data_IF_723033400310
#
_entry.id   IF_723033400310
#
_cell.length_a   1.000
_cell.length_b   1.000
_cell.length_c   1.000
_cell.angle_alpha   90.00
_cell.angle_beta   90.00
_cell.angle_gamma   90.00
#
_symmetry.space_group_name_H-M   'P 1'
#
loop_
_entity.id
_entity.type
_entity.pdbx_description
1 polymer ?
#
# COMPACT_ATOMS: atom_id res chain seq x y z
N UNK A 1 59.12 -4.13 -7.23
CA UNK A 1 60.72 -3.43 -6.97
C UNK A 1 60.53 -3.14 -8.97
N UNK A 2 61.37 -1.63 -8.36
CA UNK A 2 61.54 -0.96 -9.39
C UNK A 2 62.84 -0.90 -10.19
N UNK A 3 63.42 -1.24 -11.08
CA UNK A 3 64.69 -0.78 -11.81
C UNK A 3 65.51 0.48 -11.69
N UNK A 4 66.47 0.45 -11.06
CA UNK A 4 66.84 2.00 -10.70
C UNK A 4 67.78 2.73 -11.48
N UNK A 5 67.77 1.98 -12.77
CA UNK A 5 68.78 2.47 -13.98
C UNK A 5 67.83 2.71 -14.90
N UNK A 6 66.36 2.26 -15.33
CA UNK A 6 65.66 2.50 -16.46
C UNK A 6 64.74 2.83 -15.79
N UNK A 7 64.61 2.71 -14.26
CA UNK A 7 63.22 3.50 -13.51
C UNK A 7 61.53 2.54 -13.89
N UNK A 8 62.21 1.64 -14.57
CA UNK A 8 60.86 0.83 -15.21
C UNK A 8 59.93 -0.43 -13.74
N UNK A 9 58.76 -0.31 -13.19
CA UNK A 9 58.84 -1.06 -12.23
C UNK A 9 57.63 -2.37 -12.58
N UNK A 10 58.47 -3.38 -12.61
CA UNK A 10 57.53 -4.57 -12.41
C UNK A 10 56.53 -4.47 -11.34
N UNK A 11 56.72 -3.78 -10.63
CA UNK A 11 54.88 -3.86 -9.79
C UNK A 11 54.83 -2.57 -8.76
N UNK A 12 53.62 -2.14 -9.56
CA UNK A 12 53.03 -0.47 -9.08
C UNK A 12 52.33 -0.31 -8.06
N UNK A 13 52.70 0.94 -6.62
CA UNK A 13 51.74 1.30 -5.32
C UNK A 13 50.35 0.62 -5.87
N UNK A 14 49.67 0.93 -4.86
CA UNK A 14 47.87 0.64 -4.84
C UNK A 14 47.50 2.59 -5.83
N UNK A 15 46.83 2.50 -6.30
CA UNK A 15 46.50 3.81 -6.70
C UNK A 15 47.25 4.14 -8.65
N UNK A 16 48.21 3.12 -8.72
CA UNK A 16 49.34 3.77 -9.56
C UNK A 16 49.46 2.75 -10.90
N UNK A 17 49.64 3.03 -11.99
CA UNK A 17 49.78 2.10 -13.33
C UNK A 17 51.05 3.07 -13.78
N UNK A 18 50.99 2.65 -15.18
CA UNK A 18 52.21 2.75 -16.26
C UNK A 18 53.39 1.91 -16.08
N UNK A 19 54.46 2.18 -16.83
CA UNK A 19 55.90 1.20 -16.65
C UNK A 19 56.49 1.83 -15.57
N UNK A 20 56.35 3.21 -15.50
CA UNK A 20 57.10 4.00 -14.14
C UNK A 20 56.17 4.14 -13.28
N UNK A 21 54.93 3.72 -12.82
CA UNK A 21 53.95 4.20 -11.97
C UNK A 21 53.69 5.62 -12.00
N UNK A 22 53.34 6.15 -12.99
CA UNK A 22 53.37 7.63 -13.09
C UNK A 22 51.99 7.93 -13.41
N UNK A 23 50.93 6.95 -13.86
CA UNK A 23 49.68 7.06 -14.08
C UNK A 23 48.91 6.72 -12.86
N UNK A 24 47.43 7.82 -12.40
CA UNK A 24 46.87 7.38 -11.75
C UNK A 24 45.78 6.76 -11.99
N UNK A 25 45.15 5.30 -11.11
CA UNK A 25 44.24 4.39 -11.78
C UNK A 25 43.14 5.87 -12.27
N UNK A 26 42.03 5.21 -13.21
CA UNK A 26 40.86 5.34 -13.47
C UNK A 26 39.72 5.68 -12.57
N UNK A 27 38.58 6.25 -12.59
CA UNK A 27 37.98 6.13 -11.17
C UNK A 27 37.58 5.15 -10.89
N UNK A 28 37.12 4.12 -11.97
CA UNK A 28 36.76 3.05 -11.33
C UNK A 28 37.45 1.57 -11.31
N UNK A 29 38.55 2.39 -10.87
CA UNK A 29 39.70 0.85 -11.02
C UNK A 29 40.58 1.56 -10.28
N UNK A 30 40.72 0.36 -8.78
CA UNK A 30 41.94 0.53 -7.60
C UNK A 30 42.85 -0.67 -7.64
N UNK A 31 43.94 -0.26 -6.80
CA UNK A 31 45.07 -1.41 -5.77
C UNK A 31 46.09 -1.29 -7.03
N UNK A 32 47.12 -2.29 -6.73
CA UNK A 32 48.43 -1.91 -7.79
C UNK A 32 47.95 -2.90 -8.69
N UNK A 33 48.68 -1.62 -9.89
CA UNK A 33 48.25 -1.82 -11.44
C UNK A 33 46.93 -1.52 -11.44
N UNK A 34 46.17 -0.84 -10.73
CA UNK A 34 44.77 -0.20 -11.39
C UNK A 34 44.16 -2.12 -11.69
N UNK A 35 44.32 -2.90 -11.60
CA UNK A 35 43.81 -4.55 -11.96
C UNK A 35 42.58 -4.44 -11.56
N UNK A 36 42.11 -4.21 -10.00
CA UNK A 36 40.75 -4.10 -9.77
C UNK A 36 40.05 -3.08 -9.97
N UNK A 37 38.81 -3.54 -10.06
CA UNK A 37 37.59 -2.82 -10.43
C UNK A 37 36.32 -2.22 -9.28
N UNK A 38 36.50 -1.12 -8.94
CA UNK A 38 35.10 -0.47 -7.67
C UNK A 38 34.34 -1.18 -7.93
N UNK A 39 33.67 -1.49 -6.69
CA UNK A 39 31.78 -1.90 -6.58
C UNK A 39 31.37 -1.38 -8.16
N UNK A 40 29.98 -2.13 -8.08
CA UNK A 40 28.96 -1.16 -9.14
C UNK A 40 27.64 -1.01 -8.20
N UNK A 41 28.13 -0.96 -7.18
CA UNK A 41 27.28 -0.21 -6.28
C UNK A 41 27.33 1.30 -5.53
N UNK A 42 28.89 1.45 -6.04
CA UNK A 42 29.22 3.40 -5.92
C UNK A 42 28.57 4.17 -6.90
N UNK A 43 28.48 5.11 -6.18
CA UNK A 43 28.04 6.23 -6.56
C UNK A 43 28.87 6.29 -7.79
N UNK A 44 28.31 6.57 -9.25
CA UNK A 44 29.18 6.24 -10.73
C UNK A 44 29.76 5.25 -10.58
N UNK A 45 30.24 4.16 -9.64
CA UNK A 45 31.28 3.21 -9.67
C UNK A 45 32.81 3.88 -9.36
N UNK A 46 32.48 5.14 -9.04
CA UNK A 46 33.63 5.84 -8.31
C UNK A 46 33.89 5.06 -6.98
N UNK A 47 35.45 5.00 -6.74
CA UNK A 47 36.38 4.64 -5.23
C UNK A 47 37.85 4.23 -5.10
N UNK A 48 38.04 4.95 -4.23
CA UNK A 48 39.60 5.17 -3.64
C UNK A 48 40.51 4.31 -4.20
N UNK A 49 40.86 4.94 -4.89
CA UNK A 49 41.87 4.70 -5.63
C UNK A 49 42.87 3.57 -5.23
N UNK A 50 43.43 3.62 -4.54
CA UNK A 50 44.41 2.40 -3.14
C UNK A 50 44.00 1.59 -2.29
N UNK A 51 42.80 1.78 -1.51
CA UNK A 51 41.97 0.51 -0.92
C UNK A 51 40.29 0.21 -1.49
N UNK A 52 39.77 0.59 -2.59
CA UNK A 52 38.56 0.32 -3.33
C UNK A 52 37.40 0.75 -2.57
N UNK A 53 37.54 1.60 -1.50
CA UNK A 53 36.40 1.92 -0.67
C UNK A 53 35.76 3.24 -1.73
N UNK A 54 34.32 2.74 -2.04
CA UNK A 54 33.48 3.53 -2.28
C UNK A 54 33.51 4.86 -1.73
N UNK A 55 33.56 5.95 -2.90
CA UNK A 55 34.00 7.47 -2.52
C UNK A 55 32.25 8.29 -1.53
N UNK A 56 31.75 7.57 -2.48
CA UNK A 56 30.07 8.24 -1.99
C UNK A 56 29.39 6.67 -2.35
N UNK A 57 27.99 6.36 -1.30
CA UNK A 57 27.07 5.67 -1.49
C UNK A 57 25.87 6.29 -1.98
N UNK A 58 24.86 5.52 -3.05
CA UNK A 58 23.61 5.83 -3.30
C UNK A 58 22.83 5.79 -2.50
N UNK A 59 21.45 6.75 -2.24
CA UNK A 59 20.65 6.72 -1.32
C UNK A 59 20.29 5.63 -0.60
N UNK A 60 20.22 5.40 0.50
CA UNK A 60 19.29 3.89 1.09
C UNK A 60 20.59 2.81 1.03
N UNK A 61 21.80 3.05 0.58
CA UNK A 61 23.46 2.07 0.45
C UNK A 61 24.39 2.73 1.83
N UNK A 62 24.92 1.68 2.40
CA UNK A 62 26.42 1.98 2.77
C UNK A 62 27.41 0.85 3.36
N UNK A 63 28.57 0.99 3.89
CA UNK A 63 29.38 0.04 3.95
C UNK A 63 30.28 0.72 2.94
N UNK A 64 31.73 0.13 3.01
CA UNK A 64 32.99 0.22 1.93
C UNK A 64 32.97 0.08 0.67
N UNK A 65 32.05 -1.05 0.33
CA UNK A 65 31.62 -1.00 -1.05
C UNK A 65 29.92 -0.71 -1.33
N UNK A 66 28.94 -0.30 -0.68
CA UNK A 66 27.72 0.25 -0.84
C UNK A 66 27.02 -1.12 -1.12
N UNK A 67 27.24 -2.14 -0.30
CA UNK A 67 26.65 -3.29 -0.37
C UNK A 67 26.16 -3.81 0.78
N UNK A 68 25.71 -2.48 1.57
CA UNK A 68 24.80 -3.08 2.83
C UNK A 68 23.27 -1.74 2.89
N UNK A 69 22.53 -2.77 3.20
CA UNK A 69 21.41 -1.42 3.15
C UNK A 69 21.89 -0.47 4.38
N UNK A 70 20.92 0.60 4.20
CA UNK A 70 20.92 1.52 5.52
C UNK A 70 20.06 1.03 6.95
N UNK A 71 21.32 1.08 8.11
CA UNK A 71 21.04 0.71 9.45
C UNK A 71 19.59 0.89 9.44
N UNK A 72 18.49 0.72 10.33
CA UNK A 72 17.29 0.82 10.86
C UNK A 72 17.03 2.63 11.41
N UNK A 73 16.47 3.72 10.94
CA UNK A 73 16.75 5.08 11.65
C UNK A 73 16.89 5.67 10.94
N UNK A 74 17.97 5.48 9.62
CA UNK A 74 18.75 6.37 8.63
C UNK A 74 18.15 6.02 7.43
N UNK A 75 18.75 7.38 6.84
CA UNK A 75 18.20 7.39 5.34
C UNK A 75 19.35 8.16 4.31
N UNK A 76 19.38 8.40 3.17
CA UNK A 76 20.05 9.26 2.38
C UNK A 76 21.37 8.72 1.60
N UNK A 77 21.97 9.32 0.67
CA UNK A 77 23.53 9.08 0.54
C UNK A 77 24.10 8.69 1.70
N UNK A 78 24.99 7.32 2.07
CA UNK A 78 25.71 6.68 2.78
C UNK A 78 24.78 6.79 3.91
N UNK A 79 23.68 6.63 4.26
CA UNK A 79 22.47 6.78 5.19
C UNK A 79 23.19 7.98 6.80
N UNK A 80 23.54 8.85 6.43
CA UNK A 80 24.21 9.96 6.84
C UNK A 80 22.83 10.98 7.51
N UNK A 81 21.46 11.10 7.11
CA UNK A 81 20.29 11.32 7.71
C UNK A 81 19.66 10.45 8.23
N UNK A 82 19.08 10.77 9.73
CA UNK A 82 18.33 10.23 10.83
C UNK A 82 16.60 10.35 10.28
N UNK A 83 15.88 9.72 10.20
CA UNK A 83 14.37 9.23 9.97
C UNK A 83 14.08 10.42 10.94
N UNK A 84 12.52 10.79 10.78
CA UNK A 84 11.82 11.79 11.54
C UNK A 84 11.32 10.87 12.96
N UNK A 85 11.31 11.89 13.77
CA UNK A 85 11.16 11.04 15.40
C UNK A 85 9.36 10.96 15.24
N UNK A 86 8.86 11.88 14.20
CA UNK A 86 7.56 11.72 14.08
C UNK A 86 6.97 9.95 13.57
N UNK A 87 7.50 9.80 12.83
CA UNK A 87 7.48 8.46 12.16
C UNK A 87 7.38 7.18 13.38
N UNK A 88 6.33 6.70 13.14
CA UNK A 88 6.47 5.08 13.85
C UNK A 88 7.16 4.69 13.86
N UNK A 89 7.93 4.55 15.35
CA UNK A 89 9.21 3.59 15.87
C UNK A 89 10.30 4.40 15.15
N UNK A 90 10.41 5.72 14.82
CA UNK A 90 11.47 6.32 14.28
C UNK A 90 11.80 5.62 12.80
N UNK A 91 11.26 4.76 11.69
CA UNK A 91 11.03 3.60 10.78
C UNK A 91 11.15 4.77 9.67
N UNK A 92 12.03 4.82 8.79
CA UNK A 92 12.17 5.62 7.36
C UNK A 92 11.90 4.62 6.00
N UNK A 93 11.87 4.78 5.18
CA UNK A 93 12.14 4.53 3.90
C UNK A 93 13.71 4.79 3.68
N UNK A 94 14.82 4.05 3.39
CA UNK A 94 16.28 4.33 3.37
C UNK A 94 16.72 4.98 2.42
N UNK A 95 15.87 5.05 1.48
CA UNK A 95 16.08 6.17 0.14
C UNK A 95 15.55 7.53 -0.21
N UNK A 96 14.41 7.62 0.54
CA UNK A 96 13.71 8.61 0.66
C UNK A 96 13.94 9.67 1.87
N UNK A 97 13.66 8.88 3.16
CA UNK A 97 13.33 9.18 4.76
C UNK A 97 12.04 9.35 4.71
N UNK A 98 11.04 9.02 3.75
CA UNK A 98 9.21 8.97 4.10
C UNK A 98 9.66 7.94 5.19
N UNK A 99 8.49 7.88 6.22
CA UNK A 99 8.08 7.34 7.12
C UNK A 99 7.38 5.87 6.80
N UNK A 100 7.57 4.64 7.21
CA UNK A 100 7.09 3.53 7.03
C UNK A 100 5.52 3.70 7.44
N UNK A 101 5.80 4.38 8.54
CA UNK A 101 3.96 4.32 9.48
C UNK A 101 4.16 5.92 10.21
N UNK A 102 2.76 6.20 10.40
CA UNK A 102 2.72 7.34 10.47
C UNK A 102 1.84 6.59 12.35
N UNK A 103 1.78 7.58 13.50
CA UNK A 103 1.51 6.93 15.02
C UNK A 103 -0.07 7.74 14.10
N UNK A 104 -1.17 7.21 15.07
CA UNK A 104 -2.59 7.36 15.38
C UNK A 104 -2.92 9.04 15.42
N UNK A 105 -3.56 9.60 14.55
CA UNK A 105 -3.67 10.71 13.95
C UNK A 105 -2.83 11.82 13.21
N UNK A 106 -1.55 11.03 12.75
CA UNK A 106 -0.69 11.45 12.42
C UNK A 106 -0.87 11.37 10.69
N UNK A 107 -0.29 11.95 9.65
CA UNK A 107 -0.02 11.90 8.20
C UNK A 107 0.76 12.89 7.79
N UNK A 108 1.27 12.54 6.44
CA UNK A 108 2.10 13.02 5.87
C UNK A 108 3.49 12.03 5.76
N UNK A 109 4.19 12.87 4.45
CA UNK A 109 5.88 11.78 4.19
C UNK A 109 6.43 11.73 5.67
N UNK A 110 6.67 12.71 6.70
CA UNK A 110 7.34 12.96 7.55
C UNK A 110 6.32 12.59 8.92
N UNK A 111 4.93 12.08 8.89
CA UNK A 111 4.25 12.45 9.77
C UNK A 111 4.28 13.61 11.19
N UNK A 112 4.48 14.90 10.27
CA UNK A 112 4.54 16.02 10.96
C UNK A 112 3.04 17.12 10.97
N UNK A 113 2.28 16.47 10.13
CA UNK A 113 0.82 16.86 9.92
C UNK A 113 -0.25 16.21 11.09
N UNK A 114 -1.04 16.99 11.53
CA UNK A 114 -2.49 16.34 12.30
C UNK A 114 -3.19 15.69 11.07
N UNK A 115 -3.26 14.33 11.03
CA UNK A 115 -4.42 13.71 9.97
C UNK A 115 -5.46 14.13 10.14
N UNK A 116 -6.30 14.48 8.92
CA UNK A 116 -7.96 14.61 9.21
C UNK A 116 -8.38 13.71 9.99
N UNK A 117 -9.20 14.34 10.54
CA UNK A 117 -10.06 12.90 11.60
C UNK A 117 -10.65 12.12 10.54
N UNK A 118 -10.81 10.94 10.40
CA UNK A 118 -11.77 10.55 9.49
C UNK A 118 -13.05 11.47 9.69
N UNK A 119 -13.01 11.94 8.40
CA UNK A 119 -14.11 12.32 7.87
C UNK A 119 -15.59 11.87 8.43
N UNK A 120 -16.12 11.48 9.21
CA UNK A 120 -17.03 10.25 9.52
C UNK A 120 -16.66 9.16 9.02
N UNK A 121 -16.63 8.11 9.94
CA UNK A 121 -17.12 6.78 9.23
C UNK A 121 -19.01 7.67 8.88
N UNK A 122 -18.94 8.36 7.56
CA UNK A 122 -20.43 8.51 6.89
C UNK A 122 -20.80 6.84 6.71
N UNK A 123 -21.96 6.52 7.59
CA UNK A 123 -22.75 5.45 7.23
C UNK A 123 -22.82 5.48 5.99
N UNK A 124 -22.14 4.46 4.75
CA UNK A 124 -22.67 4.78 3.26
C UNK A 124 -24.16 5.32 3.21
N UNK A 125 -24.18 5.90 2.19
CA UNK A 125 -25.38 6.93 2.18
C UNK A 125 -26.34 5.51 1.58
N UNK A 126 -25.86 4.51 0.92
CA UNK A 126 -26.57 3.38 0.64
C UNK A 126 -27.05 2.26 1.60
N UNK A 127 -26.90 2.47 2.76
CA UNK A 127 -27.21 1.68 3.66
C UNK A 127 -29.07 1.88 4.16
N UNK A 128 -29.00 3.61 4.21
CA UNK A 128 -30.24 4.40 4.37
C UNK A 128 -31.27 3.97 3.61
N UNK A 129 -30.91 4.04 1.96
CA UNK A 129 -31.32 4.30 1.09
C UNK A 129 -31.68 2.89 0.87
N UNK A 130 -31.51 1.50 0.66
CA UNK A 130 -31.66 0.03 0.78
C UNK A 130 -32.91 -0.02 2.06
N UNK A 131 -32.40 0.72 3.18
CA UNK A 131 -33.87 0.56 4.00
C UNK A 131 -35.12 0.81 3.68
N UNK A 132 -35.31 2.46 3.18
CA UNK A 132 -36.11 3.31 2.68
C UNK A 132 -36.83 2.39 1.49
N UNK A 133 -36.30 2.00 0.31
CA UNK A 133 -36.48 0.70 -0.86
C UNK A 133 -37.36 -0.16 0.00
N UNK A 134 -37.19 -0.77 0.80
CA UNK A 134 -37.66 -2.10 1.94
C UNK A 134 -39.02 -1.97 1.98
N UNK A 135 -38.86 -0.66 2.81
CA UNK A 135 -39.91 -0.26 3.67
C UNK A 135 -40.89 0.26 2.83
N UNK A 136 -40.61 0.90 1.99
CA UNK A 136 -41.87 1.39 0.39
C UNK A 136 -42.14 -0.22 -0.31
N UNK A 137 -41.52 -1.04 -0.83
CA UNK A 137 -41.87 -2.25 -1.40
C UNK A 137 -42.73 -2.81 -0.13
N UNK A 138 -42.86 -2.82 1.10
CA UNK A 138 -43.51 -3.72 1.62
C UNK A 138 -44.82 -2.94 2.14
N UNK A 139 -44.98 -2.00 2.31
CA UNK A 139 -46.38 -0.67 1.63
C UNK A 139 -47.37 -1.02 0.60
N UNK A 140 -46.16 -1.47 -0.37
CA UNK A 140 -47.52 -1.39 -1.49
C UNK A 140 -47.62 -3.06 -1.54
N UNK A 141 -47.03 -3.66 -1.23
CA UNK A 141 -47.56 -5.08 -1.05
C UNK A 141 -48.66 -5.27 -0.36
N UNK A 142 -48.72 -4.97 0.98
CA UNK A 142 -50.39 -4.67 1.67
C UNK A 142 -51.09 -4.05 1.32
N UNK A 143 -51.44 -3.27 0.55
CA UNK A 143 -52.35 -2.34 -0.18
C UNK A 143 -52.76 -3.59 -1.21
N UNK A 144 -52.22 -3.91 -2.22
CA UNK A 144 -52.35 -5.25 -2.73
C UNK A 144 -53.33 -6.23 -2.64
N UNK A 145 -52.57 -6.83 -1.38
CA UNK A 145 -53.20 -8.04 -0.37
C UNK A 145 -54.88 -7.46 0.61
N UNK A 146 -54.97 -6.15 0.75
CA UNK A 146 -55.97 -5.58 1.03
C UNK A 146 -57.01 -6.01 0.19
N UNK A 147 -56.88 -5.23 -1.33
CA UNK A 147 -57.15 -4.63 -2.21
C UNK A 147 -58.21 -6.06 -2.86
N UNK A 148 -57.45 -7.28 -2.68
CA UNK A 148 -57.47 -8.34 -3.39
C UNK A 148 -58.85 -9.35 -2.57
N UNK A 149 -58.38 -9.09 -0.55
CA UNK A 149 -59.37 -9.27 -0.05
C UNK A 149 -60.60 -8.85 0.22
N UNK A 150 -60.46 -7.68 0.13
CA UNK A 150 -61.88 -6.97 -0.13
C UNK A 150 -62.79 -7.06 -1.14
N UNK A 151 -61.85 -6.97 -2.51
CA UNK A 151 -62.27 -7.81 -3.83
C UNK A 151 -63.56 -9.29 -3.86
N UNK A 152 -62.35 -10.02 -3.28
CA UNK A 152 -63.21 -11.37 -2.92
C UNK A 152 -63.94 -11.38 -1.71
N UNK A 153 -64.16 -10.63 -0.90
CA UNK A 153 -65.11 -10.38 0.25
C UNK A 153 -66.59 -10.27 -0.81
N UNK A 154 -65.97 -8.68 -1.35
CA UNK A 154 -67.14 -8.42 -2.33
C UNK A 154 -68.02 -9.52 -3.46
N UNK A 155 -66.97 -10.13 -3.89
CA UNK A 155 -67.31 -11.26 -5.31
C UNK A 155 -68.18 -12.55 -3.86
N UNK A 156 -67.51 -12.76 -2.82
CA UNK A 156 -68.82 -13.78 -1.94
C UNK A 156 -69.60 -13.36 -1.61
N UNK A 157 -69.69 -12.30 -1.15
CA UNK A 157 -70.77 -11.37 -1.06
C UNK A 157 -71.81 -11.35 -2.13
N UNK A 158 -71.68 -11.03 -2.88
CA UNK A 158 -72.25 -10.85 -4.44
C UNK A 158 -72.58 -12.08 -4.76
N UNK A 159 -71.82 -13.13 -4.91
CA UNK A 159 -72.14 -15.00 -5.46
C UNK A 159 -73.36 -15.24 -3.76
N UNK A 160 -73.21 -14.89 -2.91
CA UNK A 160 -74.46 -15.05 -1.53
C UNK A 160 -75.72 -14.78 -1.95
N UNK A 161 -75.84 -13.19 -2.80
CA UNK A 161 -76.55 -12.36 -3.11
C UNK A 161 -77.20 -13.35 -4.55
N UNK A 162 -76.58 -13.99 -5.02
CA UNK A 162 -77.13 -15.42 -6.28
C UNK A 162 -77.08 -16.32 -5.91
N UNK A 163 -77.90 -16.35 -4.29
CA UNK A 163 -78.51 -17.98 -4.11
C UNK A 163 -79.63 -17.97 -4.51
N UNK A 164 -79.91 -18.63 -5.08
CA UNK A 164 -81.71 -18.44 -6.13
C UNK A 164 -82.18 -18.98 -4.74
N UNK A 165 -83.85 -18.73 -3.82
CA UNK A 165 -84.21 -18.90 -2.67
C UNK A 165 -84.30 -20.90 -2.48
N UNK A 166 -84.35 -21.66 -3.48
CA UNK A 166 -84.93 -22.85 -3.46
C UNK A 166 -83.97 -23.57 -2.78
N UNK A 167 -83.03 -23.55 -2.19
CA UNK A 167 -81.95 -24.40 -1.55
C UNK A 167 -82.18 -24.28 0.27
N UNK A 168 -82.82 -23.20 0.21
CA UNK A 168 -83.31 -23.26 2.17
C UNK A 168 -84.33 -24.22 2.32
N UNK A 169 -84.97 -24.97 1.70
CA UNK A 169 -85.77 -25.68 1.82
C UNK A 169 -85.82 -27.30 2.17
N UNK A 170 -84.58 -27.58 1.83
CA UNK A 170 -84.08 -29.01 2.08
C UNK A 170 -83.24 -29.29 3.21
N UNK A 171 -82.85 -28.24 3.78
CA UNK A 171 -82.29 -28.23 5.30
C UNK A 171 -83.33 -28.68 6.73
N UNK A 172 -84.48 -28.41 6.54
CA UNK A 172 -84.91 -28.43 7.59
C UNK A 172 -86.46 -29.77 7.94
N UNK A 173 -86.69 -30.56 6.92
CA UNK A 173 -86.66 -31.84 6.93
C UNK A 173 -86.38 -32.96 7.00
N UNK A 174 -84.97 -33.10 7.94
CA UNK A 174 -83.92 -34.13 8.10
C UNK A 174 -84.15 -33.57 9.16
N UNK A 175 -84.89 -33.26 10.31
CA UNK A 175 -85.07 -33.57 11.81
C UNK A 175 -86.02 -33.79 12.26
N UNK A 176 -86.85 -34.65 11.95
CA UNK A 176 -88.25 -34.78 12.23
C UNK A 176 -88.46 -36.07 11.26
N UNK A 177 -87.30 -37.46 11.74
CA UNK A 177 -88.19 -39.01 11.73
C UNK A 177 -87.11 -39.63 12.93
#
# INVERSE_FOLDING_TARGET
>A
ECDPTSGICAACPGGRTGDFCEQECSPQRFGPHCLQICSSACTDRVCDRVSGKCLSCPAGRTGDQCDQECPSGLFGVGCEQTCSSACLNGLCEADTGNCLACPDGMAGDLCDEAAPLPASAEPSKKELYMDIIIIAAAAAGGVVVIAILVGCIVWCRRRKGDVPDDVIEIAETSTRF
#
